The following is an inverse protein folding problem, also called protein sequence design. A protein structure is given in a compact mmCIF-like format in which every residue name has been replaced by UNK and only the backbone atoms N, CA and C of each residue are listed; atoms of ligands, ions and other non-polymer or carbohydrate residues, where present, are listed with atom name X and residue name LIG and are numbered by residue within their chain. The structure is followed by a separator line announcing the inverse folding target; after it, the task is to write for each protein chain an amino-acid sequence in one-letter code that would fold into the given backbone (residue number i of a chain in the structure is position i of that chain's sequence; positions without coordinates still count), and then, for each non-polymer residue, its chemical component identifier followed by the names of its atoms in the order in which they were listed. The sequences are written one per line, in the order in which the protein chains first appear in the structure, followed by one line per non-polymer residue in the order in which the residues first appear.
data_IF_804041192454
#
_entry.id   IF_804041192454
#
_cell.length_a   1.000
_cell.length_b   1.000
_cell.length_c   1.000
_cell.angle_alpha   90.00
_cell.angle_beta   90.00
_cell.angle_gamma   90.00
#
_symmetry.space_group_name_H-M   'P 1'
#
loop_
_entity.id
_entity.type
_entity.pdbx_description
1 polymer ?
#
# COMPACT_ATOMS: atom_id res chain seq x y z
N UNK A 1 22.38 6.64 19.75
CA UNK A 1 21.27 5.30 19.20
C UNK A 1 20.54 5.93 18.64
N UNK A 2 20.07 5.77 17.42
CA UNK A 2 19.11 6.29 16.98
C UNK A 2 17.87 5.22 17.03
N UNK A 3 16.81 5.14 17.40
CA UNK A 3 15.53 4.42 17.73
C UNK A 3 14.79 3.51 16.39
N UNK A 4 16.21 2.55 16.39
CA UNK A 4 15.74 2.03 15.34
C UNK A 4 14.64 1.07 15.44
N UNK A 5 13.47 0.96 16.48
CA UNK A 5 12.86 0.15 16.46
C UNK A 5 11.28 1.01 16.54
N UNK A 6 10.90 2.04 16.38
CA UNK A 6 9.79 2.76 16.32
C UNK A 6 9.16 2.31 15.36
N UNK A 7 7.89 1.95 15.56
CA UNK A 7 7.07 1.14 14.83
C UNK A 7 5.76 2.40 13.80
N UNK A 8 6.32 2.80 12.83
CA UNK A 8 4.90 3.75 11.86
C UNK A 8 3.75 3.14 11.77
N UNK A 9 3.47 1.44 11.64
CA UNK A 9 2.49 1.20 11.64
C UNK A 9 2.79 -0.45 12.57
N UNK A 10 1.34 -1.24 12.88
CA UNK A 10 1.69 -2.21 13.60
C UNK A 10 0.49 -2.97 12.86
N UNK A 11 0.11 -4.14 12.45
CA UNK A 11 -0.89 -4.88 11.81
C UNK A 11 -0.82 -5.68 12.99
N UNK A 12 -1.94 -6.63 13.48
CA UNK A 12 -2.16 -7.88 13.84
C UNK A 12 -3.58 -8.34 13.54
N UNK A 13 -3.27 -9.43 13.61
CA UNK A 13 -4.39 -10.78 13.00
C UNK A 13 -5.25 -10.22 11.53
N UNK A 14 -4.79 -9.33 10.76
CA UNK A 14 -5.76 -8.98 9.94
C UNK A 14 -6.14 -10.41 8.93
N UNK A 15 -7.50 -10.31 8.71
CA UNK A 15 -8.24 -11.36 8.39
C UNK A 15 -9.55 -10.91 7.64
N UNK A 16 -9.41 -10.95 6.29
CA UNK A 16 -10.59 -10.81 5.53
C UNK A 16 -11.37 -11.99 4.72
N UNK A 17 -12.27 -11.76 4.72
CA UNK A 17 -12.95 -13.04 3.76
C UNK A 17 -14.51 -12.65 3.21
N UNK A 18 -14.56 -13.39 2.10
CA UNK A 18 -16.15 -12.91 1.26
C UNK A 18 -16.95 -14.30 0.69
N UNK A 19 -17.96 -13.97 1.35
CA UNK A 19 -18.97 -14.93 1.39
C UNK A 19 -19.72 -15.43 2.69
N UNK A 20 -20.61 -16.20 2.87
CA UNK A 20 -21.37 -16.77 3.88
C UNK A 20 -20.20 -17.80 4.60
N UNK A 21 -20.16 -17.53 5.76
CA UNK A 21 -19.41 -18.58 6.56
C UNK A 21 -19.93 -19.89 7.17
N UNK A 22 -19.62 -20.91 7.05
CA UNK A 22 -20.28 -22.23 7.81
C UNK A 22 -18.88 -22.43 8.95
N UNK A 23 -19.94 -23.66 9.56
CA UNK A 23 -19.25 -24.03 11.07
C UNK A 23 -17.90 -24.88 10.68
N UNK A 24 -17.29 -25.37 9.54
CA UNK A 24 -16.37 -25.63 8.78
C UNK A 24 -15.15 -24.88 8.53
N UNK A 25 -15.72 -23.46 8.06
CA UNK A 25 -14.52 -22.89 7.90
C UNK A 25 -14.57 -21.41 8.79
N UNK A 26 -15.64 -21.89 9.92
CA UNK A 26 -15.45 -21.09 11.04
C UNK A 26 -14.72 -21.09 12.08
N UNK A 27 -13.87 -22.44 12.29
CA UNK A 27 -13.11 -22.86 12.94
C UNK A 27 -14.13 -23.61 14.39
N UNK A 28 -15.07 -23.40 13.75
CA UNK A 28 -15.98 -23.90 15.30
C UNK A 28 -16.07 -25.62 15.73
N UNK A 29 -15.82 -26.61 14.45
CA UNK A 29 -15.37 -27.39 14.72
C UNK A 29 -13.87 -28.23 15.02
N UNK A 30 -13.66 -27.36 15.58
CA UNK A 30 -12.34 -28.04 15.49
C UNK A 30 -11.22 -29.04 14.92
N UNK A 31 -11.92 -28.71 13.39
CA UNK A 31 -10.40 -29.88 12.68
C UNK A 31 -9.81 -28.35 12.11
N UNK A 32 -8.93 -29.17 11.68
CA UNK A 32 -7.80 -28.17 10.77
C UNK A 32 -8.60 -27.36 9.38
N UNK A 33 -9.10 -26.19 9.74
CA UNK A 33 -9.74 -25.17 8.92
C UNK A 33 -9.94 -25.86 7.37
N UNK A 34 -11.34 -26.73 7.05
CA UNK A 34 -11.94 -27.24 6.21
C UNK A 34 -11.68 -26.66 4.96
N UNK A 35 -10.73 -25.58 4.92
CA UNK A 35 -9.94 -25.13 2.99
C UNK A 35 -9.13 -25.78 2.39
N UNK A 36 -9.49 -25.72 1.17
CA UNK A 36 -8.77 -26.03 0.08
C UNK A 36 -8.12 -24.59 -0.57
N UNK A 37 -6.74 -24.09 0.20
CA UNK A 37 -5.85 -23.02 0.20
C UNK A 37 -6.69 -22.17 1.22
N UNK A 38 -7.32 -20.98 0.34
CA UNK A 38 -7.71 -20.24 0.78
C UNK A 38 -9.40 -20.17 0.68
N UNK A 39 -9.81 -21.55 0.10
CA UNK A 39 -11.84 -21.25 -0.64
C UNK A 39 -12.16 -22.61 0.24
N UNK A 40 -13.20 -22.37 0.95
CA UNK A 40 -14.39 -23.42 1.90
C UNK A 40 -15.02 -24.08 0.52
N UNK A 41 -14.95 -25.24 0.18
CA UNK A 41 -15.61 -25.87 -0.69
C UNK A 41 -17.32 -26.36 -0.18
N UNK A 42 -17.46 -26.01 0.61
CA UNK A 42 -18.54 -26.38 1.72
C UNK A 42 -19.59 -25.30 1.68
N UNK A 43 -19.14 -23.72 1.39
CA UNK A 43 -20.24 -22.76 1.35
C UNK A 43 -19.35 -21.70 0.20
N UNK A 44 -18.55 -21.81 -0.27
CA UNK A 44 -17.96 -20.74 -1.08
C UNK A 44 -17.01 -19.88 -0.58
N UNK A 45 -17.02 -20.00 0.31
CA UNK A 45 -16.11 -18.48 1.23
C UNK A 45 -15.06 -18.49 0.56
N UNK A 46 -14.15 -17.49 0.55
CA UNK A 46 -12.52 -17.01 -0.30
C UNK A 46 -12.55 -16.22 1.29
N UNK A 47 -11.07 -16.91 1.84
CA UNK A 47 -10.28 -16.26 2.83
C UNK A 47 -9.19 -15.34 2.03
N UNK A 48 -9.31 -13.71 1.52
CA UNK A 48 -8.15 -13.57 1.21
C UNK A 48 -7.32 -13.24 2.03
N UNK A 49 -7.58 -12.86 2.98
CA UNK A 49 -6.46 -12.28 4.53
C UNK A 49 -6.73 -13.24 5.74
N UNK A 50 -5.90 -13.96 6.33
CA UNK A 50 -5.79 -15.04 7.32
C UNK A 50 -4.93 -14.92 8.32
N UNK A 51 -5.00 -13.70 9.18
CA UNK A 51 -4.85 -14.19 10.41
C UNK A 51 -2.80 -13.17 9.92
N UNK A 52 -3.35 -12.33 9.05
CA UNK A 52 -1.61 -11.12 8.63
C UNK A 52 -1.23 -10.30 9.82
N UNK A 53 -0.21 -10.71 9.46
CA UNK A 53 0.64 -9.37 11.20
C UNK A 53 2.02 -9.02 10.48
N UNK A 54 1.80 -7.64 10.48
CA UNK A 54 3.41 -7.72 10.66
C UNK A 54 3.48 -5.98 11.25
N UNK A 55 5.06 -5.37 11.08
CA UNK A 55 5.31 -4.28 12.04
C UNK A 55 6.09 -3.90 10.49
N UNK A 56 5.86 -2.38 9.87
CA UNK A 56 6.69 -1.21 9.49
C UNK A 56 6.89 -0.47 10.23
N UNK A 57 8.50 -0.21 9.81
CA UNK A 57 8.87 0.68 10.86
C UNK A 57 9.31 2.07 10.29
N UNK A 58 9.43 2.80 11.01
CA UNK A 58 9.56 4.30 10.62
C UNK A 58 10.84 4.87 9.58
N UNK A 59 10.80 5.08 8.67
CA UNK A 59 10.83 5.70 7.55
C UNK A 59 11.89 4.03 6.82
N UNK A 60 11.26 3.00 6.77
CA UNK A 60 11.32 1.63 6.23
C UNK A 60 10.46 1.37 4.99
N UNK A 61 10.77 1.12 4.21
CA UNK A 61 10.76 0.54 2.91
C UNK A 61 10.40 -1.01 3.49
N UNK A 62 8.55 -1.30 3.44
CA UNK A 62 8.08 -2.85 3.87
C UNK A 62 7.81 -3.38 2.04
N UNK A 63 8.46 -4.70 2.05
CA UNK A 63 7.72 -5.19 0.30
C UNK A 63 7.18 -6.31 0.97
N UNK A 64 5.68 -6.48 -0.02
CA UNK A 64 4.93 -7.35 0.09
C UNK A 64 4.59 -8.34 -1.26
N UNK A 65 5.01 -9.15 -1.32
CA UNK A 65 5.54 -10.14 -2.39
C UNK A 65 4.74 -11.10 -2.68
N UNK A 66 4.61 -11.94 -3.61
CA UNK A 66 3.53 -13.33 -3.88
C UNK A 66 2.34 -13.12 -5.24
N UNK A 67 2.02 -14.59 -5.03
CA UNK A 67 1.35 -14.41 -6.59
C UNK A 67 0.14 -13.65 -6.56
N UNK A 68 -0.67 -13.42 -7.83
CA UNK A 68 -1.83 -13.07 -8.17
C UNK A 68 -2.78 -13.92 -7.18
N UNK A 69 -3.70 -12.70 -6.64
CA UNK A 69 -4.69 -13.38 -5.56
C UNK A 69 -3.83 -13.62 -4.15
N UNK A 70 -2.73 -13.66 -3.84
CA UNK A 70 -2.73 -14.35 -2.31
C UNK A 70 -2.80 -12.97 -1.86
N UNK A 71 -3.80 -11.93 -1.32
CA UNK A 71 -3.97 -10.84 -1.08
C UNK A 71 -3.33 -9.69 -0.69
N UNK A 72 -2.37 -9.50 -1.06
CA UNK A 72 -1.51 -7.94 -1.22
C UNK A 72 -1.89 -6.92 -1.34
N UNK A 73 -2.81 -6.83 -2.17
CA UNK A 73 -3.68 -5.79 -2.32
C UNK A 73 -4.28 -5.21 -1.55
N UNK A 74 -5.45 -6.52 -0.85
CA UNK A 74 -6.70 -6.48 0.16
C UNK A 74 -5.76 -5.88 0.90
N UNK A 75 -4.46 -6.45 1.71
CA UNK A 75 -3.96 -5.50 2.77
C UNK A 75 -4.18 -3.86 2.60
N UNK A 76 -3.83 -3.39 1.13
CA UNK A 76 -3.78 -2.05 1.17
C UNK A 76 -5.06 -1.58 1.39
N UNK A 77 -6.27 -2.11 0.92
CA UNK A 77 -7.54 -1.98 0.74
C UNK A 77 -8.28 -1.35 2.24
N UNK A 78 -7.91 -2.32 3.01
CA UNK A 78 -8.17 -2.71 4.49
C UNK A 78 -7.63 -1.23 5.26
N UNK A 79 -6.45 -1.26 5.20
CA UNK A 79 -5.43 -0.35 5.72
C UNK A 79 -5.62 1.24 5.25
N UNK A 80 -5.87 1.47 3.91
CA UNK A 80 -6.64 2.65 3.12
C UNK A 80 -8.09 2.99 3.82
N UNK A 81 -9.05 2.02 4.53
CA UNK A 81 -10.18 2.05 4.07
C UNK A 81 -10.97 1.73 3.14
N UNK A 82 -10.59 1.31 1.86
CA UNK A 82 -11.31 1.00 0.59
C UNK A 82 -12.27 -0.07 1.07
N UNK A 83 -11.36 -0.52 2.02
CA UNK A 83 -12.45 -2.31 2.79
C UNK A 83 -12.37 -2.37 3.96
N UNK A 84 -13.76 -2.68 4.38
CA UNK A 84 -13.80 -3.03 5.80
C UNK A 84 -12.79 -4.47 6.39
N UNK A 85 -12.30 -4.33 7.21
CA UNK A 85 -11.31 -5.58 7.35
C UNK A 85 -12.59 -6.57 8.24
N UNK A 86 -12.69 -8.15 8.07
CA UNK A 86 -13.45 -8.75 8.72
C UNK A 86 -12.95 -9.10 10.03
N UNK A 87 -11.97 -9.47 10.60
CA UNK A 87 -11.43 -9.60 11.99
C UNK A 87 -9.52 -8.56 12.18
N UNK A 88 -9.59 -8.06 13.03
CA UNK A 88 -7.69 -8.22 13.21
C UNK A 88 -7.75 -6.30 13.95
N UNK A 89 -6.61 -6.24 13.97
CA UNK A 89 -6.45 -4.47 14.46
C UNK A 89 -5.09 -4.04 13.76
N UNK A 90 -5.49 -2.47 13.16
CA UNK A 90 -4.17 -1.84 13.11
C UNK A 90 -3.84 -0.81 13.86
N UNK A 91 -2.85 -0.51 13.92
CA UNK A 91 -2.18 1.07 15.05
C UNK A 91 -1.13 1.38 14.09
N UNK A 92 -1.40 2.91 14.06
CA UNK A 92 -0.36 4.07 13.22
C UNK A 92 0.30 4.68 14.62
N UNK A 93 1.23 5.06 14.64
CA UNK A 93 2.07 5.60 15.75
C UNK A 93 1.82 7.42 15.78
N UNK A 94 1.60 7.69 14.36
CA UNK A 94 0.75 9.01 14.17
C UNK A 94 -0.59 9.50 14.92
N UNK A 95 -1.03 8.28 15.04
CA UNK A 95 -2.70 8.56 15.37
C UNK A 95 -2.51 8.11 16.65
N UNK A 96 -2.81 8.92 18.06
CA UNK A 96 -3.14 8.91 19.32
C UNK A 96 -2.06 8.13 20.17
N UNK A 97 -0.95 8.50 19.50
CA UNK A 97 0.29 7.63 19.42
C UNK A 97 0.55 6.09 19.58
N UNK A 98 -0.38 5.40 18.79
CA UNK A 98 -0.20 3.82 18.23
C UNK A 98 -0.95 3.41 19.27
N UNK A 99 -2.00 4.03 20.44
CA UNK A 99 -2.71 3.44 21.36
C UNK A 99 -3.99 3.03 20.99
N UNK A 100 -4.43 3.34 19.86
CA UNK A 100 -6.00 3.33 19.44
C UNK A 100 -6.10 2.39 17.81
N UNK A 101 -6.53 1.57 18.01
CA UNK A 101 -7.02 0.50 17.02
C UNK A 101 -8.12 1.30 15.69
N UNK A 102 -7.12 1.68 14.71
CA UNK A 102 -7.83 2.61 13.49
C UNK A 102 -8.64 1.78 12.66
N UNK A 103 -9.17 0.49 12.99
CA UNK A 103 -10.06 -0.28 12.19
C UNK A 103 -11.46 0.57 13.11
N UNK A 104 -11.14 0.51 14.39
CA UNK A 104 -12.32 0.81 15.18
C UNK A 104 -13.04 1.59 15.60
N UNK A 105 -12.40 2.65 14.93
CA UNK A 105 -12.68 4.20 14.88
C UNK A 105 -14.12 4.96 14.20
N UNK A 106 -14.54 6.16 14.75
CA UNK A 106 -15.30 6.53 13.83
C UNK A 106 -15.17 6.82 12.45
N UNK A 107 -16.44 6.49 11.82
CA UNK A 107 -16.41 6.68 9.94
C UNK A 107 -15.86 8.26 10.12
N UNK A 108 -15.71 9.66 10.72
CA UNK A 108 -15.04 10.89 10.47
C UNK A 108 -13.92 10.55 10.92
N UNK A 109 -13.08 9.89 11.90
CA UNK A 109 -12.15 9.67 12.59
C UNK A 109 -10.88 8.86 11.31
N UNK A 110 -11.69 7.53 10.53
CA UNK A 110 -11.38 6.68 9.54
C UNK A 110 -11.08 7.71 8.11
N UNK A 111 -11.84 9.24 7.37
CA UNK A 111 -11.88 9.95 6.86
C UNK A 111 -10.43 10.99 6.97
N UNK A 112 -10.49 10.97 8.88
CA UNK A 112 -9.32 12.17 9.03
C UNK A 112 -8.12 11.22 9.06
N UNK A 113 -8.03 10.19 9.06
CA UNK A 113 -6.67 9.34 9.08
C UNK A 113 -6.54 8.93 7.96
N UNK A 114 -7.30 8.92 6.91
CA UNK A 114 -7.47 8.45 5.22
C UNK A 114 -6.82 9.51 4.63
N UNK A 115 -6.95 10.80 4.98
CA UNK A 115 -6.66 12.24 4.43
C UNK A 115 -5.19 12.30 4.57
N UNK A 116 -4.68 12.45 6.23
CA UNK A 116 -3.93 13.35 6.55
C UNK A 116 -2.66 12.42 6.96
N UNK A 117 -3.29 10.96 7.29
CA UNK A 117 -1.79 10.24 7.97
C UNK A 117 -1.43 9.18 6.93
N UNK A 118 -2.27 9.00 5.72
CA UNK A 118 -1.78 7.70 4.87
C UNK A 118 -2.29 8.30 3.24
N UNK A 119 -1.00 8.06 2.49
CA UNK A 119 -1.02 8.28 1.44
C UNK A 119 -1.14 6.82 0.84
N UNK A 120 -1.94 6.92 -0.57
CA UNK A 120 -2.14 5.40 -1.34
C UNK A 120 -1.75 6.00 -2.61
N UNK A 121 -1.08 5.11 -3.74
CA UNK A 121 -0.86 5.40 -4.81
C UNK A 121 -1.93 3.62 -5.23
N UNK A 122 -2.48 3.86 -6.28
CA UNK A 122 -3.53 2.42 -6.71
C UNK A 122 -2.66 2.31 -7.90
N UNK A 123 -2.74 1.20 -8.00
CA UNK A 123 -2.12 0.56 -9.55
C UNK A 123 -2.44 0.46 -10.44
N UNK A 124 -4.40 0.76 -10.72
CA UNK A 124 -4.19 1.76 -11.99
C UNK A 124 -4.80 3.44 -11.34
N UNK A 125 -4.28 4.16 -12.16
CA UNK A 125 -4.52 5.18 -12.25
C UNK A 125 -5.77 6.01 -11.99
N UNK A 126 -7.08 5.38 -13.05
CA UNK A 126 -8.41 5.49 -12.51
C UNK A 126 -8.89 5.52 -12.00
N UNK A 127 -8.69 5.16 -10.14
CA UNK A 127 -9.16 4.77 -9.16
C UNK A 127 -8.58 5.73 -8.29
N UNK A 128 -7.40 6.39 -8.31
CA UNK A 128 -6.57 7.12 -7.51
C UNK A 128 -6.81 8.57 -8.46
N UNK A 129 -6.95 8.79 -9.71
CA UNK A 129 -7.32 10.46 -10.27
C UNK A 129 -8.33 10.44 -10.88
N UNK A 130 -9.19 11.93 -10.55
CA UNK A 130 -10.17 12.19 -11.69
C UNK A 130 -9.95 12.76 -13.12
N UNK A 131 -9.87 12.15 -13.51
CA UNK A 131 -9.50 12.06 -15.05
C UNK A 131 -9.36 13.29 -15.64
N UNK A 132 -10.61 13.61 -15.35
CA UNK A 132 -11.47 15.18 -16.34
C UNK A 132 -10.92 16.32 -15.46
N UNK A 133 -10.42 16.57 -14.27
CA UNK A 133 -9.66 17.58 -13.30
C UNK A 133 -8.49 17.65 -13.63
N UNK A 134 -7.81 18.68 -13.65
CA UNK A 134 -6.31 19.30 -14.18
C UNK A 134 -5.75 18.83 -12.82
N UNK A 135 -4.32 17.89 -13.38
CA UNK A 135 -3.60 17.69 -12.42
C UNK A 135 -2.99 18.46 -10.92
N UNK A 136 -3.28 19.54 -11.09
CA UNK A 136 -3.22 20.22 -10.06
C UNK A 136 -4.23 20.30 -8.96
N UNK A 137 -5.39 20.35 -9.56
CA UNK A 137 -7.21 19.93 -8.95
C UNK A 137 -6.69 18.65 -8.38
N UNK A 138 -6.19 17.76 -8.79
CA UNK A 138 -6.33 16.42 -8.57
C UNK A 138 -5.20 16.17 -7.13
N UNK A 139 -4.25 16.68 -7.02
CA UNK A 139 -3.65 17.03 -5.89
C UNK A 139 -3.92 17.98 -4.95
N UNK A 140 -4.88 18.75 -5.19
CA UNK A 140 -4.92 19.82 -4.81
C UNK A 140 -6.42 19.48 -3.70
N UNK A 141 -7.00 18.74 -4.46
CA UNK A 141 -8.56 17.80 -3.84
C UNK A 141 -7.98 16.72 -2.68
N UNK A 142 -6.91 16.41 -1.99
CA UNK A 142 -6.45 15.74 -0.84
C UNK A 142 -6.31 16.97 -0.05
N UNK A 143 -5.73 17.77 0.05
CA UNK A 143 -5.65 18.78 0.60
C UNK A 143 -6.84 19.41 1.07
N UNK A 144 -7.94 19.86 0.31
CA UNK A 144 -9.35 20.21 0.63
C UNK A 144 -9.84 18.94 1.54
N UNK A 145 -9.80 17.55 1.14
CA UNK A 145 -10.44 16.52 1.84
C UNK A 145 -9.76 16.88 3.32
N UNK A 146 -8.29 16.99 3.34
CA UNK A 146 -8.20 17.32 4.79
C UNK A 146 -8.67 18.58 5.57
N UNK A 147 -9.59 19.12 5.04
CA UNK A 147 -9.75 20.85 5.69
C UNK A 147 -9.47 21.72 5.23
N UNK A 148 -8.46 21.85 4.22
CA UNK A 148 -7.47 23.15 3.80
C UNK A 148 -8.34 24.24 3.51
N UNK A 149 -8.49 25.51 3.48
CA UNK A 149 -9.19 26.32 3.23
C UNK A 149 -8.88 27.48 2.78
N UNK A 150 -7.07 27.57 2.61
CA UNK A 150 -6.51 28.37 2.05
C UNK A 150 -5.89 28.10 0.25
N UNK A 151 -6.98 28.41 -0.39
CA UNK A 151 -6.48 27.99 -1.91
C UNK A 151 -5.61 28.28 -2.48
N UNK A 152 -4.45 29.82 -2.28
CA UNK A 152 -3.44 29.71 -2.84
C UNK A 152 -2.17 28.90 -1.96
N UNK A 153 -2.19 28.56 -0.70
CA UNK A 153 -1.19 27.69 -0.04
C UNK A 153 -1.52 26.32 -0.80
N UNK A 154 -2.94 25.93 -0.87
CA UNK A 154 -2.97 24.47 -1.47
C UNK A 154 -2.12 24.82 -2.71
N UNK A 155 -2.67 25.61 -3.75
CA UNK A 155 -2.32 25.96 -5.23
C UNK A 155 -0.47 25.56 -4.96
N UNK A 156 -0.26 26.41 -4.37
CA UNK A 156 1.32 26.69 -4.27
C UNK A 156 1.88 25.23 -3.72
N UNK A 157 1.44 24.25 -2.69
CA UNK A 157 1.93 22.85 -2.65
C UNK A 157 1.37 21.59 -3.75
N UNK A 158 0.58 22.16 -3.84
CA UNK A 158 -0.01 21.25 -5.75
C UNK A 158 1.10 21.70 -6.81
N UNK A 159 1.72 22.79 -6.64
CA UNK A 159 2.54 22.91 -7.77
C UNK A 159 4.05 22.71 -7.39
N UNK A 160 4.69 23.00 -6.21
CA UNK A 160 5.44 22.32 -5.49
C UNK A 160 5.68 20.33 -5.65
N UNK A 161 4.73 19.70 -5.55
CA UNK A 161 4.70 18.60 -5.38
C UNK A 161 4.71 17.90 -7.05
N UNK A 162 3.93 18.92 -8.30
CA UNK A 162 3.76 18.57 -9.47
C UNK A 162 5.21 18.45 -10.06
N UNK A 163 5.89 19.70 -9.63
CA UNK A 163 7.28 19.89 -10.14
C UNK A 163 8.35 19.12 -9.33
N UNK A 164 7.93 19.00 -8.23
CA UNK A 164 8.56 17.49 -7.89
C UNK A 164 8.61 16.05 -8.01
N UNK A 165 7.64 15.78 -9.01
CA UNK A 165 7.61 14.74 -9.63
C UNK A 165 7.71 14.78 -10.71
N UNK A 166 8.38 15.64 -11.21
CA UNK A 166 8.72 16.17 -12.45
C UNK A 166 7.54 15.71 -13.90
N UNK A 167 6.40 17.02 -13.58
CA UNK A 167 5.62 17.07 -14.29
C UNK A 167 5.87 18.49 -15.19
N UNK A 168 5.79 18.46 -16.73
CA UNK A 168 6.12 19.37 -16.81
C UNK A 168 5.38 20.87 -16.46
N UNK A 169 5.93 21.98 -16.15
CA UNK A 169 5.01 23.63 -15.88
C UNK A 169 3.73 23.44 -16.72
N UNK A 170 4.07 23.41 -18.02
CA UNK A 170 3.10 23.81 -19.48
C UNK A 170 2.11 22.70 -19.26
N UNK A 171 1.98 21.86 -18.69
CA UNK A 171 0.95 20.70 -18.40
C UNK A 171 -0.01 20.42 -17.17
N UNK A 172 0.81 21.17 -15.93
CA UNK A 172 -0.14 20.58 -14.99
C UNK A 172 -1.17 21.32 -14.53
N UNK A 173 -2.04 21.68 -15.63
CA UNK A 173 -2.83 22.34 -15.66
C UNK A 173 -3.91 21.43 -16.47
N UNK A 174 -3.65 20.52 -17.39
CA UNK A 174 -4.22 19.73 -18.10
C UNK A 174 -4.64 18.64 -17.38
N UNK A 175 -5.42 17.95 -17.67
CA UNK A 175 -6.37 16.82 -17.59
C UNK A 175 -5.45 15.94 -17.92
N UNK A 176 -5.15 14.44 -16.33
CA UNK A 176 -4.78 13.36 -16.75
C UNK A 176 -5.01 12.16 -17.69
N UNK A 177 -5.90 12.39 -18.67
CA UNK A 177 -6.25 11.72 -19.26
C UNK A 177 -5.88 11.84 -20.61
N UNK A 178 -4.87 12.55 -20.69
CA UNK A 178 -4.22 13.71 -22.05
C UNK A 178 -2.59 13.08 -21.73
N UNK A 179 -2.56 12.57 -20.49
CA UNK A 179 -1.22 12.02 -19.89
C UNK A 179 -0.47 10.74 -20.20
N UNK A 180 0.12 10.21 -20.95
CA UNK A 180 1.11 8.64 -20.26
C UNK A 180 0.61 8.32 -19.28
N UNK A 181 0.91 7.00 -19.49
CA UNK A 181 0.80 6.16 -17.69
C UNK A 181 1.66 6.48 -16.85
N UNK A 182 3.08 6.26 -17.25
CA UNK A 182 3.61 7.04 -16.30
C UNK A 182 4.01 8.17 -15.62
N UNK A 183 3.13 9.53 -16.48
CA UNK A 183 3.03 10.85 -15.92
C UNK A 183 1.70 10.82 -15.13
N UNK A 184 0.80 10.21 -15.37
CA UNK A 184 -0.95 9.71 -14.43
C UNK A 184 0.21 8.88 -13.10
N UNK A 185 0.39 8.26 -13.07
CA UNK A 185 1.33 7.41 -12.01
C UNK A 185 2.19 8.66 -10.87
N UNK A 186 2.95 9.43 -11.81
CA UNK A 186 3.49 10.28 -11.06
C UNK A 186 2.55 11.67 -10.42
N UNK A 187 1.62 12.02 -10.85
CA UNK A 187 0.53 13.09 -10.32
C UNK A 187 -0.27 11.90 -9.15
N UNK A 188 -0.24 10.75 -9.48
CA UNK A 188 -0.80 9.73 -8.31
C UNK A 188 0.10 10.11 -7.48
N UNK A 189 1.34 9.52 -7.52
CA UNK A 189 2.41 10.39 -6.23
C UNK A 189 2.50 11.61 -5.75
N UNK A 190 2.34 12.31 -6.29
CA UNK A 190 1.73 13.88 -6.17
C UNK A 190 1.04 13.91 -4.69
N UNK A 191 -0.56 13.77 -5.64
CA UNK A 191 -1.93 13.43 -4.88
C UNK A 191 -1.47 12.54 -3.73
N UNK A 192 -0.88 11.44 -3.53
CA UNK A 192 -0.84 10.74 -2.30
C UNK A 192 -0.11 11.63 -1.14
N UNK A 193 0.98 12.17 -1.74
CA UNK A 193 2.10 13.03 -0.84
C UNK A 193 1.43 14.01 -0.25
N UNK A 194 0.33 14.84 -0.86
CA UNK A 194 -0.28 16.51 -0.53
C UNK A 194 0.24 16.54 1.02
N UNK A 195 -0.65 15.98 2.09
CA UNK A 195 -0.80 16.19 3.09
C UNK A 195 0.73 15.51 4.06
N UNK A 196 1.77 15.11 2.84
CA UNK A 196 3.10 14.74 3.57
C UNK A 196 2.52 13.24 4.70
N UNK A 197 2.07 12.43 4.05
CA UNK A 197 1.77 10.89 5.16
C UNK A 197 2.58 10.68 5.96
N UNK A 198 2.85 9.77 7.14
CA UNK A 198 3.59 9.42 7.87
C UNK A 198 3.81 8.24 6.99
N UNK A 199 2.71 7.37 6.60
CA UNK A 199 3.11 6.14 5.77
C UNK A 199 2.54 6.42 3.90
N UNK A 200 2.85 5.47 3.53
CA UNK A 200 2.66 5.42 1.81
C UNK A 200 2.18 4.03 1.68
N UNK A 201 1.10 3.99 1.09
CA UNK A 201 1.30 2.38 0.41
C UNK A 201 0.91 2.69 -1.11
N UNK A 202 1.98 1.63 -1.59
CA UNK A 202 2.35 1.54 -3.28
C UNK A 202 1.53 0.44 -3.40
N UNK A 203 0.57 0.21 -4.46
CA UNK A 203 -0.16 -0.83 -4.87
C UNK A 203 0.36 -1.26 -6.21
N UNK A 204 1.80 -2.03 -6.71
CA UNK A 204 2.02 -2.62 -7.99
C UNK A 204 2.43 -0.92 -8.77
N UNK A 205 3.08 -0.02 -8.04
CA UNK A 205 2.96 1.03 -8.87
C UNK A 205 4.10 1.13 -10.33
N UNK A 206 3.92 0.36 -10.81
CA UNK A 206 5.01 0.21 -11.89
C UNK A 206 4.21 -0.69 -13.30
N UNK A 207 3.15 -1.46 -12.66
CA UNK A 207 2.57 -2.31 -13.91
C UNK A 207 2.22 -1.46 -14.59
N UNK A 208 2.30 -1.95 -15.95
CA UNK A 208 1.58 -1.44 -17.37
C UNK A 208 2.45 -0.63 -18.09
N UNK A 209 3.68 -0.09 -17.06
CA UNK A 209 4.64 0.96 -18.17
C UNK A 209 5.80 0.02 -18.61
N UNK A 210 6.28 1.11 -19.72
CA UNK A 210 7.23 0.51 -20.43
C UNK A 210 8.69 0.73 -19.29
N UNK A 211 9.57 0.18 -19.46
CA UNK A 211 10.87 -0.52 -18.29
C UNK A 211 11.80 0.76 -18.00
N UNK A 212 11.51 1.61 -19.35
CA UNK A 212 12.51 3.03 -19.25
C UNK A 212 11.50 3.93 -18.12
N UNK A 213 10.11 3.97 -17.87
CA UNK A 213 9.55 4.73 -17.27
C UNK A 213 9.30 4.23 -15.99
N UNK A 214 9.62 3.11 -15.57
CA UNK A 214 9.55 1.92 -14.54
C UNK A 214 10.41 2.44 -13.84
N UNK A 215 11.99 2.58 -14.41
CA UNK A 215 13.15 2.97 -13.87
C UNK A 215 12.77 4.17 -13.23
N UNK A 216 12.67 5.02 -14.36
CA UNK A 216 11.84 6.54 -13.53
C UNK A 216 10.74 6.68 -12.45
N UNK A 217 9.96 5.77 -12.54
CA UNK A 217 9.12 6.08 -11.34
C UNK A 217 9.75 5.61 -9.88
N UNK A 218 10.20 4.90 -10.29
CA UNK A 218 11.12 3.93 -8.95
C UNK A 218 12.30 4.30 -8.03
N UNK A 219 13.14 5.29 -8.84
CA UNK A 219 13.86 6.21 -8.60
C UNK A 219 13.25 7.16 -7.64
N UNK A 220 12.18 7.88 -8.13
CA UNK A 220 11.44 9.14 -7.81
C UNK A 220 10.91 8.54 -6.46
N UNK A 221 10.05 7.13 -6.60
CA UNK A 221 9.89 6.62 -5.43
C UNK A 221 11.27 6.33 -4.13
N UNK A 222 12.45 5.99 -4.66
CA UNK A 222 13.59 5.59 -4.17
C UNK A 222 14.32 7.22 -2.88
N UNK A 223 13.85 8.20 -4.35
CA UNK A 223 14.08 9.67 -3.95
C UNK A 223 13.52 10.26 -2.59
N UNK A 224 12.22 10.47 -2.66
CA UNK A 224 11.19 10.77 -2.04
C UNK A 224 11.09 10.23 -0.57
N UNK A 225 11.45 8.67 -0.38
CA UNK A 225 11.85 7.65 0.49
C UNK A 225 13.07 8.63 1.51
N UNK A 226 14.07 8.72 0.44
CA UNK A 226 15.21 9.42 1.31
C UNK A 226 14.98 10.63 1.86
N UNK A 227 14.30 11.89 1.23
CA UNK A 227 13.99 12.80 1.47
C UNK A 227 13.48 13.43 2.14
N UNK A 228 12.03 12.44 2.56
CA UNK A 228 10.88 12.60 3.29
C UNK A 228 10.70 11.71 4.73
N UNK A 229 11.97 10.52 4.64
CA UNK A 229 12.02 9.72 5.92
C UNK A 229 10.57 9.26 5.97
N UNK A 230 9.39 9.07 4.96
CA UNK A 230 8.54 8.68 4.72
C UNK A 230 8.57 6.62 5.02
N UNK A 231 7.68 6.59 6.14
CA UNK A 231 7.50 4.79 5.97
C UNK A 231 6.57 4.22 4.75
N UNK A 232 6.97 3.66 4.53
CA UNK A 232 6.12 2.58 2.73
C UNK A 232 5.99 1.31 3.20
N UNK A 233 4.41 1.00 2.65
CA UNK A 233 4.15 -0.43 2.27
C UNK A 233 4.35 -0.79 0.86
N UNK A 234 5.11 -1.38 0.13
CA UNK A 234 5.32 -1.59 -1.55
C UNK A 234 4.75 -3.07 -1.62
N UNK A 235 3.35 -3.06 -2.18
CA UNK A 235 2.92 -4.47 -3.10
C UNK A 235 3.72 -4.40 -4.24
N UNK A 236 3.88 -5.18 -4.67
CA UNK A 236 4.59 -6.12 -6.21
C UNK A 236 4.51 -7.09 -6.31
N UNK A 237 4.43 -7.79 -7.49
CA UNK A 237 4.84 -9.27 -8.39
C UNK A 237 6.22 -9.32 -8.61
N UNK A 238 6.96 -7.99 -9.15
CA UNK A 238 8.16 -8.13 -9.56
C UNK A 238 9.01 -7.76 -8.42
N UNK A 239 9.50 -9.26 -8.31
CA UNK A 239 11.05 -9.08 -7.47
C UNK A 239 12.43 -8.48 -7.54
N UNK A 240 12.35 -7.38 -8.72
CA UNK A 240 13.22 -6.43 -9.53
C UNK A 240 13.03 -5.62 -8.52
N UNK A 241 11.84 -4.89 -8.50
CA UNK A 241 11.16 -3.82 -7.96
C UNK A 241 11.40 -3.61 -6.37
N UNK A 242 11.22 -5.06 -5.91
CA UNK A 242 11.20 -4.83 -4.44
C UNK A 242 12.58 -5.16 -3.62
N UNK A 243 13.38 -5.58 -4.37
CA UNK A 243 15.15 -5.78 -4.63
C UNK A 243 15.70 -4.44 -4.42
N UNK A 244 15.04 -3.45 -5.28
CA UNK A 244 15.63 -2.06 -5.21
C UNK A 244 15.01 -0.68 -4.40
N UNK A 245 13.74 -1.70 -3.79
CA UNK A 245 13.44 -0.64 -2.68
C UNK A 245 12.84 -0.90 -1.54
N UNK A 246 12.75 -2.42 -0.91
CA UNK A 246 12.57 -2.56 0.17
C UNK A 246 13.82 -3.03 0.96
N UNK A 247 13.61 -2.45 2.25
CA UNK A 247 14.17 -2.98 3.41
C UNK A 247 13.81 -4.43 3.93
N UNK A 248 13.41 -4.78 3.89
CA UNK A 248 12.60 -5.68 4.48
C UNK A 248 11.95 -6.43 3.54
N UNK A 249 11.36 -7.63 3.15
CA UNK A 249 10.34 -8.29 2.50
C UNK A 249 9.15 -9.54 3.35
N UNK A 250 7.96 -9.16 3.05
CA UNK A 250 7.09 -10.59 3.17
C UNK A 250 6.93 -11.36 2.46
N UNK A 251 6.35 -12.53 2.43
CA UNK A 251 6.34 -13.33 1.19
C UNK A 251 4.70 -13.79 1.63
N UNK A 252 3.61 -13.59 1.07
CA UNK A 252 2.31 -14.16 0.94
C UNK A 252 1.95 -15.24 0.04
N UNK A 253 1.19 -15.90 0.44
CA UNK A 253 0.66 -17.28 -0.18
C UNK A 253 -0.70 -17.24 0.44
N UNK A 254 -1.70 -17.60 -0.40
CA UNK A 254 -3.49 -18.02 0.06
C UNK A 254 -3.85 -17.21 1.40
N UNK A 255 -3.24 -15.66 1.40
CA UNK A 255 -4.19 -14.97 2.33
C UNK A 255 -2.98 -15.09 3.67
N UNK A 256 -2.35 -16.01 3.53
CA UNK A 256 -0.99 -15.96 5.16
C UNK A 256 0.43 -15.23 4.33
N UNK A 257 0.91 -14.52 5.56
CA UNK A 257 2.33 -14.78 5.56
C UNK A 257 3.08 -15.84 5.76
N UNK A 258 3.79 -15.93 4.93
CA UNK A 258 4.35 -17.40 4.95
C UNK A 258 6.10 -17.37 5.21
N UNK A 259 6.66 -16.42 4.65
CA UNK A 259 8.01 -16.13 5.54
C UNK A 259 8.42 -14.28 5.03
N UNK A 260 9.38 -13.75 6.54
CA UNK A 260 9.25 -12.05 6.24
C UNK A 260 10.99 -12.37 7.03
N UNK A 261 11.89 -11.56 6.43
CA UNK A 261 13.12 -11.01 6.63
C UNK A 261 13.77 -10.12 5.94
N UNK A 262 14.89 -9.78 5.74
CA UNK A 262 15.83 -8.62 5.01
C UNK A 262 15.36 -8.95 3.56
N UNK A 263 15.70 -8.15 2.92
CA UNK A 263 14.91 -8.07 1.28
C UNK A 263 16.01 -8.86 0.58
N UNK A 264 17.16 -8.86 0.91
CA UNK A 264 18.13 -9.85 0.30
C UNK A 264 18.56 -11.27 0.75
N UNK A 265 18.27 -11.42 2.21
CA UNK A 265 17.85 -12.46 2.69
C UNK A 265 16.34 -13.42 2.09
N UNK A 266 15.71 -12.69 1.63
CA UNK A 266 14.06 -13.57 1.25
C UNK A 266 14.65 -13.46 -0.22
N UNK A 267 15.61 -13.01 -0.98
CA UNK A 267 15.70 -13.34 -2.32
C UNK A 267 17.12 -14.05 -2.29
N UNK A 268 17.81 -14.13 -1.79
CA UNK A 268 19.51 -14.97 -1.85
C UNK A 268 19.38 -16.55 -1.36
N UNK A 269 18.45 -16.64 0.19
CA UNK A 269 18.76 -17.42 0.97
C UNK A 269 17.29 -17.73 1.51
N UNK A 270 15.84 -17.96 0.45
CA UNK A 270 14.53 -18.26 1.11
C UNK A 270 14.70 -19.41 1.79
N UNK A 271 13.83 -19.65 3.08
CA UNK A 271 13.57 -20.61 4.09
C UNK A 271 12.49 -21.44 3.31
N UNK A 272 11.48 -20.51 3.17
CA UNK A 272 9.97 -21.11 2.72
C UNK A 272 9.91 -22.28 0.79
N UNK A 273 9.55 -23.15 1.55
CA UNK A 273 9.83 -23.80 -0.37
C UNK A 273 8.95 -23.19 -1.29
N UNK A 274 7.41 -22.26 -0.79
CA UNK A 274 7.19 -21.62 -1.52
C UNK A 274 7.98 -19.90 -2.31
N UNK A 275 8.93 -19.78 -1.38
CA UNK A 275 9.48 -18.50 -1.53
C UNK A 275 10.67 -19.09 -2.30
N UNK A 276 11.41 -19.64 -1.74
CA UNK A 276 12.30 -20.78 -3.21
C UNK A 276 11.93 -21.02 -4.87
N UNK A 277 10.38 -21.28 -4.74
CA UNK A 277 9.44 -21.49 -6.46
C UNK A 277 9.97 -19.89 -6.65
N UNK A 278 9.03 -19.06 -6.16
CA UNK A 278 8.89 -17.93 -6.44
C UNK A 278 10.64 -16.93 -6.91
N UNK A 279 11.54 -17.26 -5.93
CA UNK A 279 12.83 -16.49 -6.55
C UNK A 279 13.31 -17.23 -7.85
N UNK A 280 12.87 -18.69 -7.74
CA UNK A 280 13.76 -19.44 -9.07
C UNK A 280 12.85 -19.39 -10.30
N UNK A 281 11.71 -18.71 -9.71
CA UNK A 281 10.40 -18.75 -11.42
C UNK A 281 10.98 -17.37 -11.96
N UNK A 282 11.58 -16.22 -11.28
CA UNK A 282 11.69 -14.80 -11.57
C UNK A 282 13.19 -14.34 -11.44
N UNK A 283 14.28 -15.12 -11.44
CA UNK A 283 15.21 -15.20 -12.38
C UNK A 283 15.53 -15.58 -13.31
#
# INVERSE_FOLDING_TARGET
MSDIDAKALELNALTKWFGPRCPRCSGVEGEEDGLEKNYCPACGTVYALRDVGFSLYEGEVLGVVGESGSGKSTILNCLYYDMEPSAGSAYLSSYESGNVDVFSVSAQAKRGIRNTLLGKVYQNPLQGLRMRFSAVSNVAEKLIAAGGRNVAAMEARALALLDHVSIPPFRIRENPEFFSGGMQQRVQIAKALSNSPPVLLLDEVTTGLDLSVQAKVLDLVKQIQRELGISMLLVSHDLGVVRMLADRTIVMLNGKVVEEGLTDQILEDPQEPYTQELVHSML
#
